data_IF_274462216664
#
_entry.id   IF_274462216664
#
_cell.length_a   1.000
_cell.length_b   1.000
_cell.length_c   1.000
_cell.angle_alpha   90.00
_cell.angle_beta   90.00
_cell.angle_gamma   90.00
#
_symmetry.space_group_name_H-M   'P 1'
#
loop_
_entity.id
_entity.type
_entity.pdbx_description
1 polymer ?
#
# COMPACT_ATOMS: atom_id res chain seq x y z
N UNK A 1 61.90 15.16 7.66
CA UNK A 1 60.68 15.27 8.88
C UNK A 1 59.21 15.43 8.35
N UNK A 2 58.61 14.80 7.85
CA UNK A 2 57.33 15.55 6.86
C UNK A 2 56.42 14.26 7.61
N UNK A 3 56.02 13.99 9.04
CA UNK A 3 55.41 12.76 9.20
C UNK A 3 54.19 13.20 9.98
N UNK A 4 54.10 14.61 10.74
CA UNK A 4 53.34 14.98 12.06
C UNK A 4 52.27 16.08 11.39
N UNK A 5 52.29 16.55 10.11
CA UNK A 5 50.97 17.07 9.82
C UNK A 5 50.01 16.25 9.20
N UNK A 6 50.28 15.12 8.42
CA UNK A 6 49.22 14.01 8.23
C UNK A 6 48.29 13.32 9.16
N UNK A 7 48.78 13.51 10.05
CA UNK A 7 47.88 12.20 11.26
C UNK A 7 47.02 13.16 11.75
N UNK A 8 47.27 14.51 11.29
CA UNK A 8 46.06 15.33 12.72
C UNK A 8 45.25 15.70 11.31
N UNK A 9 45.50 15.41 10.45
CA UNK A 9 44.07 15.51 8.69
C UNK A 9 43.43 14.48 8.86
N UNK A 10 43.91 13.31 9.56
CA UNK A 10 43.60 11.79 8.74
C UNK A 10 42.14 12.00 10.25
N UNK A 11 43.07 12.29 11.51
CA UNK A 11 42.30 11.76 12.84
C UNK A 11 40.59 13.44 12.73
N UNK A 12 41.09 14.51 12.00
CA UNK A 12 40.11 14.83 12.26
C UNK A 12 39.15 14.55 11.00
N UNK A 13 39.49 14.07 10.11
CA UNK A 13 38.36 13.52 8.93
C UNK A 13 37.59 12.09 9.52
N UNK A 14 38.65 11.75 10.08
CA UNK A 14 37.53 10.37 10.92
C UNK A 14 36.92 10.35 11.82
N UNK A 15 37.40 11.60 12.79
CA UNK A 15 36.22 12.57 13.42
C UNK A 15 34.85 12.58 12.74
N UNK A 16 34.74 13.89 12.24
CA UNK A 16 34.08 14.43 11.25
C UNK A 16 33.29 12.78 10.40
N UNK A 17 34.01 12.03 9.78
CA UNK A 17 33.38 10.88 9.07
C UNK A 17 32.40 10.30 10.11
N UNK A 18 33.05 9.80 11.36
CA UNK A 18 32.17 9.02 12.20
C UNK A 18 30.80 10.39 12.69
N UNK A 19 31.10 11.32 13.47
CA UNK A 19 30.62 12.21 13.38
C UNK A 19 28.87 12.33 12.20
N UNK A 20 28.95 12.53 11.27
CA UNK A 20 28.68 12.41 10.01
C UNK A 20 27.34 11.63 9.74
N UNK A 21 28.33 10.02 9.87
CA UNK A 21 27.71 8.70 9.88
C UNK A 21 27.26 8.59 10.79
N UNK A 22 27.01 8.77 12.24
CA UNK A 22 26.05 8.65 13.19
C UNK A 22 24.73 9.56 13.14
N UNK A 23 25.25 10.88 12.69
CA UNK A 23 23.94 11.75 12.47
C UNK A 23 23.10 10.88 11.21
N UNK A 24 23.63 10.65 9.96
CA UNK A 24 22.99 10.44 9.19
C UNK A 24 22.16 8.79 9.46
N UNK A 25 22.97 7.98 10.37
CA UNK A 25 22.14 6.66 10.86
C UNK A 25 21.11 7.04 11.98
N UNK A 26 21.01 7.95 12.88
CA UNK A 26 20.04 8.60 13.88
C UNK A 26 19.14 9.14 13.20
N UNK A 27 19.38 10.01 11.94
CA UNK A 27 18.27 10.70 10.77
C UNK A 27 17.61 10.40 10.09
N UNK A 28 18.38 9.26 9.56
CA UNK A 28 18.10 7.78 8.69
C UNK A 28 16.98 7.08 8.72
N UNK A 29 16.30 6.68 10.21
CA UNK A 29 15.56 6.25 10.54
C UNK A 29 14.07 7.19 10.46
N UNK A 30 14.02 8.47 11.61
CA UNK A 30 12.65 8.61 10.68
C UNK A 30 12.28 9.25 9.49
N UNK A 31 13.84 9.31 8.85
CA UNK A 31 13.59 9.98 7.01
C UNK A 31 12.83 8.51 6.27
N UNK A 32 13.68 7.56 6.90
CA UNK A 32 13.05 6.06 5.95
C UNK A 32 11.67 6.07 6.35
N UNK A 33 11.16 6.01 7.90
CA UNK A 33 9.73 5.94 7.85
C UNK A 33 8.96 7.48 7.60
N UNK A 34 9.43 8.16 7.76
CA UNK A 34 8.53 9.16 6.60
C UNK A 34 8.45 9.35 5.15
N UNK A 35 9.03 8.64 4.37
CA UNK A 35 9.28 8.27 3.19
C UNK A 35 8.48 7.50 3.08
N UNK A 36 8.71 5.88 3.53
CA UNK A 36 8.03 4.46 3.63
C UNK A 36 6.59 4.41 4.47
N UNK A 37 6.11 5.50 4.54
CA UNK A 37 4.77 5.70 4.61
C UNK A 37 4.22 4.91 3.14
N UNK A 38 4.36 3.61 3.16
CA UNK A 38 3.44 3.14 2.15
C UNK A 38 1.81 2.63 2.27
N UNK A 39 1.01 4.15 1.61
CA UNK A 39 -0.09 4.05 1.71
C UNK A 39 -0.47 3.93 0.00
N UNK A 40 0.60 3.77 -0.76
CA UNK A 40 -0.08 3.86 -2.25
C UNK A 40 -0.91 2.09 -2.97
N UNK A 41 -1.09 1.62 -1.60
CA UNK A 41 -2.03 0.27 -2.30
C UNK A 41 -3.59 0.42 -1.61
N UNK A 42 -3.62 1.97 -0.50
CA UNK A 42 -4.54 1.87 -0.14
C UNK A 42 -5.60 2.63 -0.98
N UNK A 43 -5.02 4.20 -1.18
CA UNK A 43 -5.19 5.28 -2.28
C UNK A 43 -6.33 4.87 -3.46
N UNK A 44 -6.00 3.76 -4.39
CA UNK A 44 -6.26 3.42 -5.13
C UNK A 44 -8.14 2.45 -5.16
N UNK A 45 -7.63 1.60 -4.68
CA UNK A 45 -8.87 0.59 -4.01
C UNK A 45 -9.80 1.52 -3.57
N UNK A 46 -9.54 1.91 -2.47
CA UNK A 46 -10.53 2.83 -1.74
C UNK A 46 -11.55 3.93 -2.57
N UNK A 47 -10.88 4.41 -3.86
CA UNK A 47 -11.86 4.89 -4.55
C UNK A 47 -12.73 3.92 -5.32
N UNK A 48 -12.64 2.66 -4.99
CA UNK A 48 -13.53 1.60 -5.96
C UNK A 48 -14.89 1.44 -4.81
N UNK A 49 -14.56 2.14 -3.82
CA UNK A 49 -15.90 2.16 -2.92
C UNK A 49 -17.15 3.10 -3.32
N UNK A 50 -18.31 2.61 -3.77
CA UNK A 50 -19.03 3.35 -4.09
C UNK A 50 -19.22 3.21 -5.39
N UNK A 51 -18.77 2.87 -5.90
CA UNK A 51 -18.87 2.49 -7.37
C UNK A 51 -19.60 1.20 -7.56
N UNK A 52 -20.03 1.40 -8.88
CA UNK A 52 -21.05 0.12 -9.28
C UNK A 52 -20.49 -0.58 -10.40
N UNK A 53 -20.94 -1.61 -10.67
CA UNK A 53 -19.84 -3.03 -11.52
C UNK A 53 -20.90 -3.68 -11.63
N UNK A 54 -20.76 -5.08 -12.24
CA UNK A 54 -21.35 -6.14 -13.07
C UNK A 54 -20.60 -7.96 -12.17
N UNK A 55 -21.50 -8.56 -11.85
CA UNK A 55 -20.92 -9.53 -11.36
C UNK A 55 -20.96 -10.41 -12.82
N UNK A 56 -19.78 -11.42 -12.22
CA UNK A 56 -19.10 -12.20 -13.04
C UNK A 56 -19.50 -13.44 -13.02
N UNK A 57 -19.48 -13.95 -11.27
CA UNK A 57 -19.67 -15.21 -11.62
C UNK A 57 -20.93 -15.20 -10.11
N UNK A 58 -21.72 -15.77 -9.75
CA UNK A 58 -22.82 -15.75 -8.91
C UNK A 58 -21.92 -15.32 -7.53
N UNK A 59 -22.04 -15.02 -6.67
CA UNK A 59 -21.76 -14.75 -4.99
C UNK A 59 -23.06 -14.92 -4.76
N UNK A 60 -22.51 -16.05 -3.26
CA UNK A 60 -22.97 -16.93 -2.76
C UNK A 60 -22.30 -16.23 -1.22
N UNK A 61 -23.46 -15.82 -0.32
CA UNK A 61 -22.51 -15.76 1.18
C UNK A 61 -21.87 -16.82 1.44
N UNK A 62 -20.57 -16.71 2.45
CA UNK A 62 -19.84 -17.04 2.68
C UNK A 62 -18.76 -17.75 1.43
N UNK A 63 -18.92 -17.45 0.30
CA UNK A 63 -18.39 -17.97 -0.74
C UNK A 63 -17.73 -16.50 -1.53
N UNK A 64 -16.87 -16.97 -2.18
CA UNK A 64 -15.96 -16.01 -2.74
C UNK A 64 -16.28 -16.02 -4.78
N UNK A 65 -16.82 -14.12 -4.87
CA UNK A 65 -17.02 -14.39 -6.46
C UNK A 65 -16.40 -13.00 -7.23
N UNK A 66 -16.37 -13.15 -8.47
CA UNK A 66 -15.59 -12.10 -8.98
C UNK A 66 -16.85 -10.98 -9.61
N UNK A 67 -15.81 -10.09 -9.43
CA UNK A 67 -17.10 -8.69 -10.07
C UNK A 67 -16.04 -7.64 -11.04
N UNK A 68 -16.68 -7.47 -12.14
CA UNK A 68 -16.50 -6.32 -12.93
C UNK A 68 -16.65 -4.92 -12.25
N UNK A 69 -15.67 -3.99 -12.06
CA UNK A 69 -15.92 -2.51 -11.54
C UNK A 69 -14.89 -1.99 -12.03
N UNK A 70 -15.12 -1.09 -12.66
CA UNK A 70 -14.33 0.46 -13.69
C UNK A 70 -13.33 -0.79 -15.02
N UNK A 71 -13.96 -1.85 -14.94
CA UNK A 71 -13.24 -2.65 -16.52
C UNK A 71 -12.58 -3.32 -16.15
N UNK A 72 -11.92 -3.16 -14.69
CA UNK A 72 -11.10 -4.53 -14.11
C UNK A 72 -11.79 -5.32 -13.14
N UNK A 73 -11.60 -7.14 -13.21
CA UNK A 73 -11.99 -7.70 -12.75
C UNK A 73 -11.38 -8.05 -11.17
N UNK A 74 -12.38 -7.64 -10.05
CA UNK A 74 -12.01 -8.12 -8.60
C UNK A 74 -12.70 -9.37 -8.03
N UNK A 75 -11.55 -9.69 -7.47
CA UNK A 75 -12.74 -10.80 -5.85
C UNK A 75 -13.37 -9.68 -5.17
N UNK A 76 -14.69 -10.68 -4.99
CA UNK A 76 -15.47 -9.89 -4.12
C UNK A 76 -16.15 -11.10 -3.38
N UNK A 77 -16.91 -10.26 -2.04
CA UNK A 77 -18.07 -10.92 -1.20
C UNK A 77 -19.24 -10.14 -1.61
N UNK A 78 -19.87 -11.14 -0.92
CA UNK A 78 -21.29 -10.69 -0.99
C UNK A 78 -22.50 -11.66 0.45
N UNK A 79 -22.96 -10.50 1.30
CA UNK A 79 -23.83 -10.80 2.08
C UNK A 79 -24.97 -11.48 1.75
N UNK A 80 -25.40 -11.21 1.02
CA UNK A 80 -26.34 -11.60 -0.24
C UNK A 80 -26.06 -12.48 -1.23
N UNK A 81 -27.45 -13.09 -1.82
CA UNK A 81 -26.83 -14.12 -3.02
C UNK A 81 -26.89 -13.37 -4.26
N UNK A 82 -25.99 -12.94 -5.05
CA UNK A 82 -25.82 -12.14 -6.97
C UNK A 82 -25.73 -12.95 -8.04
N UNK A 83 -26.79 -13.20 -8.57
CA UNK A 83 -26.84 -13.60 -9.99
C UNK A 83 -25.27 -13.40 -10.90
N UNK A 84 -24.38 -13.80 -11.33
CA UNK A 84 -24.10 -13.51 -12.54
C UNK A 84 -24.65 -12.35 -14.20
N UNK A 85 -24.14 -11.54 -14.12
CA UNK A 85 -24.78 -10.10 -14.86
C UNK A 85 -25.62 -9.31 -14.06
N UNK A 86 -25.45 -9.80 -12.53
CA UNK A 86 -26.50 -8.50 -11.73
C UNK A 86 -25.48 -7.45 -11.74
N UNK A 87 -26.22 -6.12 -11.47
CA UNK A 87 -25.10 -4.88 -10.96
C UNK A 87 -25.61 -5.23 -9.72
N UNK A 88 -23.94 -4.40 -9.14
CA UNK A 88 -23.64 -4.69 -7.53
C UNK A 88 -22.82 -3.41 -7.50
N UNK A 89 -22.96 -2.87 -6.18
CA UNK A 89 -22.14 -1.51 -5.95
C UNK A 89 -21.19 -2.02 -4.58
N UNK A 90 -19.88 -1.07 -4.72
CA UNK A 90 -18.88 -2.04 -3.69
C UNK A 90 -19.04 -1.10 -2.41
N UNK A 91 -19.49 -1.52 -1.32
CA UNK A 91 -19.66 -1.13 0.40
C UNK A 91 -18.30 -0.92 0.66
N UNK A 92 -17.83 -1.98 0.37
CA UNK A 92 -16.02 -2.04 1.34
C UNK A 92 -15.11 -2.84 0.66
N UNK A 93 -13.85 -2.71 1.30
CA UNK A 93 -12.99 -3.32 1.09
C UNK A 93 -12.32 -4.14 2.09
N UNK A 94 -11.99 -5.61 2.13
CA UNK A 94 -11.68 -6.40 3.21
C UNK A 94 -10.20 -6.99 2.32
N UNK A 95 -9.40 -6.37 3.06
CA UNK A 95 -7.88 -6.27 2.55
C UNK A 95 -7.70 -6.53 0.30
N UNK A 96 -7.62 -7.62 -0.20
CA UNK A 96 -7.35 -7.23 -1.48
C UNK A 96 -9.09 -7.53 -2.19
N UNK A 97 -9.70 -7.93 -1.52
CA UNK A 97 -11.59 -8.10 -1.80
C UNK A 97 -12.28 -7.40 -2.06
N UNK A 98 -13.58 -6.68 -2.84
CA UNK A 98 -14.20 -5.91 -2.39
C UNK A 98 -15.54 -6.66 -2.09
N UNK A 99 -15.78 -5.80 -0.57
CA UNK A 99 -17.28 -5.72 0.12
C UNK A 99 -18.56 -5.54 -0.99
N UNK A 100 -19.10 -6.30 -1.80
CA UNK A 100 -20.34 -5.85 -2.54
C UNK A 100 -21.91 -6.42 -2.29
N UNK A 101 -22.98 -5.29 -2.47
CA UNK A 101 -23.87 -5.30 -2.51
C UNK A 101 -25.05 -5.10 -3.71
N UNK A 102 -26.11 -5.80 -4.07
CA UNK A 102 -26.56 -6.10 -5.06
C UNK A 102 -27.35 -4.34 -5.06
N UNK A 103 -26.83 -3.48 -6.41
CA UNK A 103 -27.42 -2.19 -6.88
C UNK A 103 -28.67 -2.30 -7.68
N UNK A 104 -29.76 -1.84 -7.32
CA UNK A 104 -31.08 -1.87 -8.22
C UNK A 104 -31.15 -0.65 -9.52
#
# INVERSE_FOLDING_TARGET
>A
GAKFGWLAVIESQLLAFAFFSLLLVIFTRPLALRFFKTNDRVSNVAALIGQHGIAITDLVPLNYGQVKVNGEIWTAISGQEIKAGARIQVTGIDGVKLQVEKAD
#
